data_IF_163774366223
#
_entry.id   IF_163774366223
#
_cell.length_a   1.000
_cell.length_b   1.000
_cell.length_c   1.000
_cell.angle_alpha   90.00
_cell.angle_beta   90.00
_cell.angle_gamma   90.00
#
_symmetry.space_group_name_H-M   'P 1'
#
loop_
_entity.id
_entity.type
_entity.pdbx_description
1 polymer ?
#
# COMPACT_ATOMS: atom_id res chain seq x y z
N UNK A 1 1.95 10.27 -26.81
CA UNK A 1 3.60 10.56 -26.78
C UNK A 1 3.98 9.41 -27.80
N UNK A 2 4.61 9.38 -28.99
CA UNK A 2 5.22 7.94 -29.59
C UNK A 2 6.19 7.45 -28.58
N UNK A 3 6.02 6.48 -28.27
CA UNK A 3 6.84 5.12 -27.23
C UNK A 3 8.19 5.54 -28.12
N UNK A 4 8.47 6.17 -28.81
CA UNK A 4 10.02 5.83 -29.63
C UNK A 4 10.75 6.94 -28.75
N UNK A 5 10.21 8.25 -28.46
CA UNK A 5 10.93 9.43 -27.22
C UNK A 5 11.16 8.72 -25.96
N UNK A 6 10.33 7.82 -25.28
CA UNK A 6 10.57 7.45 -23.99
C UNK A 6 11.32 6.31 -23.93
N UNK A 7 12.43 6.60 -22.46
CA UNK A 7 13.56 5.46 -22.07
C UNK A 7 12.60 4.28 -21.93
N UNK A 8 13.63 3.30 -22.67
CA UNK A 8 13.42 1.86 -22.96
C UNK A 8 12.76 1.19 -21.93
N UNK A 9 13.07 1.00 -20.75
CA UNK A 9 12.71 0.78 -19.34
C UNK A 9 11.27 1.30 -18.83
N UNK A 10 11.23 2.23 -19.69
CA UNK A 10 9.57 2.74 -19.48
C UNK A 10 8.66 1.91 -20.36
N UNK A 11 8.84 1.20 -21.59
CA UNK A 11 8.11 0.76 -22.37
C UNK A 11 7.44 -0.27 -22.21
N UNK A 12 7.41 -0.74 -21.39
CA UNK A 12 6.19 -2.40 -20.83
C UNK A 12 5.07 -1.10 -20.10
N UNK A 13 5.38 0.24 -19.15
CA UNK A 13 4.45 0.50 -18.72
C UNK A 13 3.17 1.36 -19.82
N UNK A 14 4.15 2.10 -20.70
CA UNK A 14 3.59 2.97 -22.07
C UNK A 14 2.39 1.76 -22.39
N UNK A 15 3.29 0.93 -23.03
CA UNK A 15 2.64 0.14 -23.19
C UNK A 15 0.66 -0.75 -22.86
N UNK A 16 1.47 -0.85 -21.27
CA UNK A 16 0.70 -1.32 -20.33
C UNK A 16 -0.38 -0.34 -20.53
N UNK A 17 -0.37 0.76 -20.05
CA UNK A 17 -1.02 2.10 -20.30
C UNK A 17 -1.98 2.67 -21.07
N UNK A 18 -1.44 2.02 -22.63
CA UNK A 18 -2.32 2.36 -23.97
C UNK A 18 -3.51 1.51 -24.02
N UNK A 19 -3.28 0.01 -23.03
CA UNK A 19 -4.22 -0.94 -23.68
C UNK A 19 -5.32 -0.74 -22.58
N UNK A 20 -5.61 0.12 -21.93
CA UNK A 20 -7.21 0.56 -20.99
C UNK A 20 -7.78 2.15 -20.77
N UNK A 21 -8.71 1.90 -20.60
CA UNK A 21 -9.08 3.67 -20.56
C UNK A 21 -8.49 4.13 -19.11
N UNK A 22 -8.52 5.17 -19.48
CA UNK A 22 -8.00 5.92 -18.11
C UNK A 22 -8.61 7.48 -17.87
N UNK A 23 -8.93 7.66 -16.59
CA UNK A 23 -9.05 9.09 -16.49
C UNK A 23 -7.93 10.34 -16.58
N UNK A 24 -8.50 11.42 -16.52
CA UNK A 24 -7.85 12.63 -16.62
C UNK A 24 -6.48 12.55 -15.73
N UNK A 25 -7.05 12.03 -14.54
CA UNK A 25 -6.38 12.59 -13.45
C UNK A 25 -5.13 11.44 -13.31
N UNK A 26 -5.75 10.07 -14.26
CA UNK A 26 -4.69 9.22 -14.34
C UNK A 26 -3.58 9.54 -15.22
N UNK A 27 -4.31 10.18 -16.06
CA UNK A 27 -3.02 10.42 -17.39
C UNK A 27 -2.08 11.65 -17.07
N UNK A 28 -2.29 12.31 -16.33
CA UNK A 28 -1.77 12.99 -15.50
C UNK A 28 -0.78 12.88 -14.59
N UNK A 29 -0.90 11.77 -14.27
CA UNK A 29 -0.32 11.12 -12.94
C UNK A 29 1.00 9.87 -13.88
N UNK A 30 0.54 9.48 -15.23
CA UNK A 30 1.45 8.49 -15.70
C UNK A 30 2.13 9.61 -16.31
N UNK A 31 2.10 10.85 -17.22
CA UNK A 31 3.35 11.76 -17.69
C UNK A 31 4.23 12.32 -16.01
N UNK A 32 3.52 12.83 -15.16
CA UNK A 32 4.51 12.83 -14.00
C UNK A 32 5.76 11.43 -13.80
N UNK A 33 4.71 10.12 -14.05
CA UNK A 33 5.79 9.51 -13.90
C UNK A 33 6.81 9.27 -14.88
N UNK A 34 6.70 9.57 -16.28
CA UNK A 34 7.31 9.65 -17.40
C UNK A 34 8.10 10.31 -17.50
N UNK A 35 7.74 12.23 -16.92
CA UNK A 35 8.82 13.10 -16.34
C UNK A 35 9.39 12.81 -15.41
N UNK A 36 9.53 11.83 -14.89
CA UNK A 36 10.52 11.90 -13.31
C UNK A 36 11.15 10.65 -13.42
N UNK A 37 10.62 9.56 -14.36
CA UNK A 37 11.76 8.53 -14.96
C UNK A 37 11.52 7.31 -13.83
N UNK A 38 12.28 6.21 -14.16
CA UNK A 38 12.65 5.17 -13.08
C UNK A 38 14.09 5.70 -12.11
N UNK A 39 13.88 5.86 -10.53
CA UNK A 39 15.07 6.25 -10.11
C UNK A 39 15.91 5.65 -10.31
N UNK A 40 17.23 5.92 -9.82
CA UNK A 40 18.26 5.30 -10.24
C UNK A 40 19.40 5.20 -8.77
N UNK A 41 20.30 4.13 -8.72
CA UNK A 41 21.30 4.20 -7.52
C UNK A 41 22.13 5.76 -7.51
N UNK A 42 22.28 6.68 -8.46
CA UNK A 42 22.27 8.24 -8.00
C UNK A 42 21.38 9.33 -7.32
N UNK A 43 20.06 8.64 -7.39
CA UNK A 43 19.46 9.29 -6.76
C UNK A 43 19.34 9.02 -5.30
N UNK A 44 19.62 10.42 -4.20
CA UNK A 44 19.82 10.17 -3.14
C UNK A 44 18.86 9.65 -2.37
N UNK A 45 17.89 8.93 -2.55
CA UNK A 45 16.47 8.75 -1.76
C UNK A 45 16.49 6.70 -2.44
N UNK A 46 17.20 6.27 -3.15
CA UNK A 46 17.43 5.05 -3.94
C UNK A 46 18.82 4.36 -3.93
N UNK A 47 20.11 4.97 -3.22
CA UNK A 47 21.31 4.78 -3.73
C UNK A 47 21.49 3.24 -2.67
N UNK A 48 20.73 2.77 -1.78
CA UNK A 48 20.67 1.50 -1.38
C UNK A 48 19.71 0.91 -2.33
N UNK A 49 19.05 1.12 -2.93
CA UNK A 49 17.91 0.12 -3.51
C UNK A 49 18.75 -0.51 -4.84
N UNK A 50 18.86 -1.33 -5.13
CA UNK A 50 19.01 -1.89 -6.58
C UNK A 50 17.55 -2.80 -7.55
N UNK A 51 16.85 -1.58 -8.44
CA UNK A 51 16.37 -1.54 -9.05
C UNK A 51 16.31 -2.22 -10.14
N UNK A 52 17.36 -3.10 -11.00
CA UNK A 52 17.59 -3.41 -12.07
C UNK A 52 17.06 -4.65 -12.33
N UNK A 53 16.59 -5.74 -11.67
CA UNK A 53 15.81 -6.48 -11.01
C UNK A 53 14.12 -6.36 -11.46
N UNK A 54 13.72 -5.30 -11.21
CA UNK A 54 12.36 -5.26 -11.54
C UNK A 54 12.29 -4.01 -12.89
N UNK A 55 13.18 -3.70 -13.79
CA UNK A 55 13.40 -3.13 -14.69
C UNK A 55 13.43 -3.84 -15.81
N UNK A 56 13.90 -5.09 -15.42
CA UNK A 56 13.96 -6.33 -16.39
C UNK A 56 13.27 -7.29 -16.10
N UNK A 57 12.07 -7.18 -15.56
CA UNK A 57 10.70 -7.87 -15.88
C UNK A 57 9.48 -6.72 -16.08
N UNK A 58 8.94 -7.39 -17.61
CA UNK A 58 8.09 -6.84 -18.00
C UNK A 58 6.67 -7.27 -17.29
N UNK A 59 6.19 -6.11 -16.52
CA UNK A 59 5.21 -6.42 -15.90
C UNK A 59 3.47 -6.16 -16.55
N UNK A 60 2.51 -6.67 -16.76
CA UNK A 60 1.38 -6.29 -17.06
C UNK A 60 0.57 -5.77 -16.35
N UNK A 61 -0.49 -4.88 -16.52
CA UNK A 61 -1.20 -4.97 -15.12
C UNK A 61 -2.33 -6.31 -14.40
N UNK A 62 -2.26 -6.82 -13.52
CA UNK A 62 -2.91 -7.61 -12.81
C UNK A 62 -4.22 -8.05 -13.15
N UNK A 63 -4.43 -9.37 -13.80
CA UNK A 63 -5.93 -9.94 -14.16
C UNK A 63 -7.23 -9.87 -12.88
N UNK A 64 -7.74 -10.02 -13.14
CA UNK A 64 -9.09 -10.26 -12.17
C UNK A 64 -8.49 -11.08 -10.91
N UNK A 65 -7.69 -12.35 -10.78
CA UNK A 65 -7.26 -13.76 -10.48
C UNK A 65 -8.33 -14.99 -10.21
N UNK A 66 -7.99 -15.32 -8.83
CA UNK A 66 -9.04 -16.56 -9.16
C UNK A 66 -9.76 -16.35 -7.97
N UNK A 67 -10.88 -16.25 -8.09
CA UNK A 67 -12.11 -15.80 -6.68
C UNK A 67 -12.02 -16.84 -5.46
N UNK A 68 -12.10 -18.46 -6.20
CA UNK A 68 -12.11 -19.08 -5.19
C UNK A 68 -11.08 -19.59 -4.66
N UNK A 69 -9.72 -19.25 -5.31
CA UNK A 69 -8.41 -19.39 -4.31
C UNK A 69 -8.55 -18.05 -3.20
N UNK A 70 -8.92 -17.49 -3.72
CA UNK A 70 -8.96 -15.75 -2.60
C UNK A 70 -9.68 -16.19 -1.35
N UNK A 71 -10.68 -16.75 -1.99
CA UNK A 71 -11.61 -17.18 -0.87
C UNK A 71 -11.15 -18.21 0.34
N UNK A 72 -10.14 -19.66 -0.24
CA UNK A 72 -9.33 -20.32 0.71
C UNK A 72 -7.99 -19.78 1.47
N UNK A 73 -7.51 -18.72 1.25
CA UNK A 73 -6.58 -17.97 1.26
C UNK A 73 -7.29 -16.91 2.78
N UNK A 74 -8.28 -16.60 2.72
CA UNK A 74 -9.25 -15.57 3.19
C UNK A 74 -9.31 -16.38 4.57
N UNK A 75 -9.74 -17.71 4.23
CA UNK A 75 -10.08 -18.69 5.22
C UNK A 75 -9.11 -18.62 6.31
N UNK A 76 -8.17 -18.24 5.95
CA UNK A 76 -6.89 -18.66 7.35
C UNK A 76 -6.34 -17.10 8.03
N UNK A 77 -7.71 -16.32 7.84
CA UNK A 77 -7.33 -15.03 8.21
C UNK A 77 -8.58 -14.97 9.73
N UNK A 78 -8.77 -14.29 10.55
CA UNK A 78 -10.15 -14.09 11.21
C UNK A 78 -10.85 -13.33 10.53
N UNK A 79 -12.25 -13.23 11.19
CA UNK A 79 -12.95 -12.51 10.25
C UNK A 79 -13.30 -11.23 11.05
N UNK A 80 -12.89 -10.21 10.30
CA UNK A 80 -12.72 -9.16 11.27
C UNK A 80 -13.58 -8.20 10.85
N UNK A 81 -14.69 -7.66 11.68
CA UNK A 81 -15.61 -6.39 11.57
C UNK A 81 -15.78 -5.72 10.27
N UNK A 82 -14.11 -4.86 10.25
CA UNK A 82 -13.86 -4.02 9.52
C UNK A 82 -12.74 -4.14 8.41
N UNK A 83 -12.82 -5.67 7.93
CA UNK A 83 -12.09 -5.98 6.47
C UNK A 83 -12.29 -5.51 5.51
N UNK A 84 -11.44 -5.25 4.68
CA UNK A 84 -11.84 -5.01 3.34
C UNK A 84 -10.55 -5.40 2.67
N UNK A 85 -10.90 -6.43 1.44
CA UNK A 85 -9.91 -6.88 0.57
C UNK A 85 -10.02 -6.69 -0.57
N UNK A 86 -8.56 -6.70 -1.30
CA UNK A 86 -8.23 -6.71 -2.39
C UNK A 86 -7.70 -8.01 -3.29
N UNK A 87 -8.65 -8.07 -4.22
CA UNK A 87 -7.78 -9.58 -5.20
C UNK A 87 -6.72 -8.44 -6.55
N UNK A 88 -5.51 -8.80 -6.63
CA UNK A 88 -4.98 -8.45 -7.56
C UNK A 88 -5.14 -7.02 -7.86
N UNK A 89 -5.49 -6.00 -7.15
CA UNK A 89 -5.73 -4.51 -6.76
C UNK A 89 -7.31 -4.08 -6.99
N UNK A 90 -8.04 -4.82 -7.42
CA UNK A 90 -9.46 -5.18 -7.67
C UNK A 90 -9.85 -5.26 -5.94
N UNK A 91 -11.03 -4.67 -5.41
CA UNK A 91 -11.67 -4.64 -4.48
C UNK A 91 -12.82 -6.37 -5.10
N UNK A 92 -12.76 -6.98 -3.67
CA UNK A 92 -13.06 -8.30 -3.66
C UNK A 92 -14.54 -8.34 -2.85
N UNK A 93 -14.45 -7.84 -2.00
CA UNK A 93 -15.48 -8.02 -0.47
C UNK A 93 -16.53 -7.19 -0.43
N UNK A 94 -16.39 -5.95 -1.66
CA UNK A 94 -17.01 -4.47 -1.20
C UNK A 94 -17.23 -4.39 -2.69
N UNK A 95 -18.53 -3.44 -2.84
CA UNK A 95 -18.02 -2.52 -4.58
C UNK A 95 -17.07 -1.44 -4.25
N UNK A 96 -16.51 -1.08 -5.59
CA UNK A 96 -15.63 -0.35 -5.34
C UNK A 96 -15.80 1.21 -4.67
N UNK A 97 -14.96 1.41 -4.26
CA UNK A 97 -15.33 3.39 -3.86
C UNK A 97 -15.00 4.25 -4.82
N UNK A 98 -15.27 4.93 -5.45
CA UNK A 98 -15.05 6.22 -6.45
C UNK A 98 -14.72 7.17 -5.23
N UNK A 99 -13.44 7.33 -4.62
CA UNK A 99 -13.05 8.64 -4.19
C UNK A 99 -12.34 9.30 -4.61
N UNK A 100 -12.82 10.32 -4.77
CA UNK A 100 -12.15 11.64 -5.39
C UNK A 100 -10.70 12.04 -4.98
N UNK A 101 -9.23 11.66 -5.73
CA UNK A 101 -8.61 11.47 -5.24
C UNK A 101 -8.37 12.95 -4.52
N UNK A 102 -8.15 12.09 -2.72
CA UNK A 102 -7.63 13.46 -1.64
C UNK A 102 -6.34 13.42 -2.45
N UNK A 103 -5.67 14.90 -2.86
CA UNK A 103 -4.90 14.95 -3.12
C UNK A 103 -3.46 14.30 -2.18
N UNK A 104 -3.07 13.00 -3.13
CA UNK A 104 -1.65 12.52 -2.33
C UNK A 104 -0.37 13.62 -2.21
N UNK A 105 -0.05 14.08 -1.01
CA UNK A 105 1.09 14.94 -0.65
C UNK A 105 2.27 14.17 -0.86
N UNK A 106 2.00 12.42 -0.79
CA UNK A 106 3.44 12.06 -1.35
C UNK A 106 3.62 12.24 -2.55
N UNK A 107 5.52 12.25 -3.28
CA UNK A 107 5.73 12.82 -4.37
C UNK A 107 7.19 11.54 -4.91
N UNK A 108 7.14 11.23 -6.22
CA UNK A 108 7.60 10.74 -6.42
C UNK A 108 7.53 9.61 -7.63
N UNK A 109 8.61 8.60 -8.14
CA UNK A 109 7.86 8.34 -9.51
C UNK A 109 6.84 7.30 -9.32
N UNK A 110 7.30 5.96 -8.19
CA UNK A 110 6.44 4.94 -7.28
C UNK A 110 4.96 5.40 -6.93
N UNK A 111 5.09 7.11 -6.74
CA UNK A 111 3.76 7.99 -6.11
C UNK A 111 2.65 7.74 -7.49
N UNK A 112 3.27 8.32 -8.61
CA UNK A 112 2.88 8.43 -9.76
C UNK A 112 2.58 7.86 -10.38
N UNK A 113 3.22 6.52 -10.44
CA UNK A 113 2.84 5.03 -11.21
C UNK A 113 1.90 4.94 -10.24
N UNK A 114 1.51 4.72 -9.31
CA UNK A 114 0.68 3.92 -8.43
C UNK A 114 -0.81 4.87 -8.72
N UNK A 115 -0.56 6.16 -8.64
CA UNK A 115 -2.04 6.95 -8.96
C UNK A 115 -2.45 6.84 -10.48
N UNK A 116 -1.50 6.44 -11.90
CA UNK A 116 -1.42 6.09 -12.87
C UNK A 116 -2.58 4.89 -12.76
N UNK A 117 -1.98 3.78 -12.64
CA UNK A 117 -2.83 2.32 -12.55
C UNK A 117 -3.69 1.94 -11.29
N UNK A 118 -3.62 2.82 -10.40
CA UNK A 118 -4.41 2.72 -9.64
C UNK A 118 -6.30 2.23 -10.00
N UNK A 119 -7.04 1.57 -9.62
CA UNK A 119 -7.85 1.33 -9.89
C UNK A 119 -9.39 1.05 -8.83
N UNK A 120 -8.93 1.33 -7.69
CA UNK A 120 -9.39 1.36 -6.54
C UNK A 120 -8.16 1.54 -5.35
N UNK A 121 -9.22 2.50 -3.99
CA UNK A 121 -8.71 2.42 -2.99
C UNK A 121 -8.83 2.15 -1.80
N UNK A 122 -8.58 1.75 -0.61
CA UNK A 122 -8.83 1.52 0.66
C UNK A 122 -9.27 3.17 1.09
N UNK A 123 -10.07 3.69 1.19
CA UNK A 123 -10.35 4.92 1.68
C UNK A 123 -10.97 4.58 3.36
N UNK A 124 -10.97 4.68 4.53
CA UNK A 124 -10.59 4.94 5.61
C UNK A 124 -11.15 6.01 7.15
N UNK A 125 -12.01 6.62 6.85
CA UNK A 125 -12.29 7.68 7.73
C UNK A 125 -13.16 7.36 9.10
N UNK A 126 -12.11 7.60 10.09
CA UNK A 126 -12.19 7.43 11.50
C UNK A 126 -12.97 8.49 12.31
N UNK A 127 -13.91 8.66 13.09
CA UNK A 127 -14.38 10.13 13.66
C UNK A 127 -13.81 10.15 14.83
N UNK A 128 -13.76 8.51 15.73
CA UNK A 128 -14.31 8.38 17.42
C UNK A 128 -12.47 7.34 17.73
N UNK A 129 -13.60 6.64 18.87
CA UNK A 129 -12.78 5.42 19.40
C UNK A 129 -13.52 4.21 18.79
N UNK A 130 -12.32 3.59 18.01
CA UNK A 130 -12.58 2.70 17.05
C UNK A 130 -11.90 0.98 17.93
N UNK A 131 -12.87 -0.08 18.34
CA UNK A 131 -13.05 -1.16 19.22
C UNK A 131 -12.05 -2.25 18.53
N UNK A 132 -12.15 -2.68 17.08
CA UNK A 132 -11.77 -3.57 16.36
C UNK A 132 -10.60 -2.61 14.90
N UNK A 133 -9.57 -3.24 14.63
CA UNK A 133 -8.50 -2.85 14.10
C UNK A 133 -9.33 -2.72 12.75
N UNK A 134 -9.38 -2.22 11.77
CA UNK A 134 -9.39 -1.90 10.17
C UNK A 134 -8.60 -2.75 9.61
N UNK A 135 -8.96 -3.80 8.78
CA UNK A 135 -8.00 -5.11 8.18
C UNK A 135 -7.88 -4.55 7.11
N UNK A 136 -6.77 -4.25 6.07
CA UNK A 136 -6.58 -4.42 5.06
C UNK A 136 -5.79 -5.44 4.35
N UNK A 137 -6.10 -6.49 3.25
CA UNK A 137 -5.98 -7.28 3.08
C UNK A 137 -6.07 -7.36 1.17
N UNK A 138 -4.50 -7.56 1.10
CA UNK A 138 -3.98 -7.27 -0.45
C UNK A 138 -3.90 -8.62 -0.36
N UNK A 139 -4.67 -9.47 -1.70
CA UNK A 139 -3.92 -10.50 -2.04
C UNK A 139 -3.56 -10.33 -3.81
N UNK A 140 -2.54 -11.26 -4.17
CA UNK A 140 -2.17 -11.17 -5.34
C UNK A 140 -1.94 -12.99 -5.40
N UNK A 141 -2.43 -13.05 -6.57
CA UNK A 141 -2.87 -14.29 -7.19
C UNK A 141 -2.10 -14.65 -8.73
N UNK A 142 -0.80 -15.05 -9.18
CA UNK A 142 -0.12 -15.56 -10.57
C UNK A 142 -1.45 -14.92 -11.80
N UNK A 143 -1.13 -14.95 -12.70
CA UNK A 143 -1.24 -14.79 -14.05
C UNK A 143 -0.70 -15.47 -14.93
N UNK A 144 -0.80 -15.37 -16.40
CA UNK A 144 -0.47 -16.10 -17.30
C UNK A 144 1.36 -15.38 -17.56
N UNK A 145 1.09 -14.15 -17.15
CA UNK A 145 2.77 -13.17 -17.32
C UNK A 145 2.81 -13.00 -16.12
N UNK A 146 4.15 -12.32 -15.82
CA UNK A 146 4.19 -11.60 -14.85
C UNK A 146 3.17 -10.31 -14.80
N UNK A 147 3.00 -9.79 -13.17
CA UNK A 147 1.87 -8.90 -13.58
C UNK A 147 2.53 -7.83 -12.10
N UNK A 148 1.62 -6.38 -12.21
CA UNK A 148 1.69 -5.18 -11.47
C UNK A 148 0.40 -5.26 -10.60
N UNK A 149 0.18 -4.46 -9.72
CA UNK A 149 -0.66 -4.38 -8.94
C UNK A 149 -0.39 -2.70 -8.23
N UNK A 150 -1.20 -1.92 -8.07
CA UNK A 150 -0.78 -0.36 -7.42
C UNK A 150 -1.68 -0.30 -6.65
N UNK A 151 -2.05 -0.78 -5.04
CA UNK A 151 -2.92 -0.44 -4.23
C UNK A 151 -2.75 0.92 -3.45
N UNK A 152 -3.73 1.21 -3.12
CA UNK A 152 -3.96 2.76 -2.94
C UNK A 152 -4.23 2.44 -1.30
N UNK A 153 -4.10 3.02 -0.28
CA UNK A 153 -4.55 3.30 1.24
C UNK A 153 -4.63 4.71 1.93
N UNK A 154 -5.87 4.87 2.44
CA UNK A 154 -6.16 6.19 2.75
C UNK A 154 -7.14 6.42 3.76
N UNK A 155 -6.11 6.54 4.78
CA UNK A 155 -6.53 6.32 6.53
C UNK A 155 -6.53 7.86 6.72
N UNK A 156 -7.80 8.56 7.39
CA UNK A 156 -8.35 9.51 7.90
C UNK A 156 -9.10 9.67 9.46
N UNK A 157 -7.60 9.48 10.56
CA UNK A 157 -8.77 10.36 11.97
C UNK A 157 -8.76 11.20 12.14
N UNK A 158 -10.01 11.65 12.37
CA UNK A 158 -10.36 12.97 12.71
C UNK A 158 -9.48 13.26 14.44
N UNK A 159 -9.40 14.52 14.93
CA UNK A 159 -8.95 15.20 16.09
C UNK A 159 -9.59 14.20 17.19
N UNK A 160 -9.09 13.61 18.28
CA UNK A 160 -9.29 12.69 19.26
C UNK A 160 -9.42 11.60 18.80
N UNK A 161 -9.32 10.99 17.65
CA UNK A 161 -9.91 9.72 17.34
C UNK A 161 -8.64 8.74 17.24
N UNK A 162 -9.30 7.24 18.12
CA UNK A 162 -8.15 6.55 18.56
C UNK A 162 -8.20 4.88 17.56
N UNK A 163 -7.70 4.47 17.49
CA UNK A 163 -8.04 3.32 16.39
C UNK A 163 -6.28 2.47 15.93
N UNK A 164 -6.82 1.42 15.41
CA UNK A 164 -5.56 0.25 14.43
C UNK A 164 -5.67 0.28 13.34
N UNK A 165 -5.09 0.21 12.47
CA UNK A 165 -4.73 -0.77 11.08
C UNK A 165 -4.01 -1.67 11.07
N UNK A 166 -4.70 -2.67 10.05
CA UNK A 166 -3.67 -4.04 9.71
C UNK A 166 -3.78 -3.42 8.26
N UNK A 167 -2.46 -3.46 7.87
CA UNK A 167 -2.67 -4.02 6.09
C UNK A 167 -1.62 -5.56 6.05
N UNK A 168 -2.12 -6.19 5.78
CA UNK A 168 -1.77 -7.51 4.81
C UNK A 168 -1.38 -7.28 3.93
N UNK A 169 -0.71 -7.98 3.24
CA UNK A 169 0.02 -8.47 1.59
C UNK A 169 0.56 -10.04 1.92
N UNK A 170 -0.32 -10.32 0.87
CA UNK A 170 -0.23 -12.15 0.53
C UNK A 170 -0.23 -12.09 -1.09
N UNK A 171 0.64 -13.01 -1.70
CA UNK A 171 0.60 -13.33 -2.54
C UNK A 171 1.46 -14.39 -3.19
N UNK A 172 1.57 -14.97 -4.40
CA UNK A 172 2.02 -16.20 -4.99
C UNK A 172 2.75 -15.56 -6.06
N UNK A 173 3.90 -16.57 -6.34
CA UNK A 173 4.72 -16.60 -7.99
C UNK A 173 5.36 -14.65 -8.22
N UNK A 174 5.45 -14.77 -9.43
CA UNK A 174 6.35 -13.14 -9.56
C UNK A 174 5.72 -11.95 -10.14
N UNK A 175 5.35 -11.41 -9.33
CA UNK A 175 4.81 -9.96 -9.62
C UNK A 175 5.61 -8.55 -8.86
N UNK A 176 4.52 -7.29 -9.24
CA UNK A 176 4.98 -6.22 -8.74
C UNK A 176 3.84 -5.76 -8.03
N UNK A 177 4.08 -5.39 -6.24
CA UNK A 177 2.87 -4.53 -5.28
C UNK A 177 4.03 -3.18 -5.60
N UNK A 178 3.36 -2.25 -6.16
CA UNK A 178 3.60 -1.17 -6.04
C UNK A 178 2.29 -0.45 -4.72
N UNK A 179 2.42 -0.46 -3.18
CA UNK A 179 1.51 -0.03 -2.56
C UNK A 179 2.18 1.14 -1.83
N UNK A 180 0.96 2.09 -1.69
CA UNK A 180 1.23 3.77 -1.21
C UNK A 180 0.01 3.57 -0.27
N UNK A 181 0.43 3.87 1.09
CA UNK A 181 -0.29 4.39 1.93
C UNK A 181 -0.09 5.56 2.48
N UNK A 182 -1.57 6.37 2.50
CA UNK A 182 -1.61 7.36 3.59
C UNK A 182 -2.48 7.48 4.68
N UNK A 183 -1.81 7.86 5.75
CA UNK A 183 -2.39 7.98 6.85
C UNK A 183 -2.24 9.61 7.73
N UNK A 184 -3.52 9.90 7.68
CA UNK A 184 -3.73 11.18 8.10
C UNK A 184 -4.42 11.39 9.81
N UNK A 185 -3.42 11.84 10.56
CA UNK A 185 -3.53 11.95 12.22
C UNK A 185 -4.06 13.75 12.39
N UNK A 186 -5.31 13.41 12.85
CA UNK A 186 -5.67 14.88 13.47
C UNK A 186 -5.13 14.51 14.85
N UNK A 187 -5.67 15.84 15.47
CA UNK A 187 -4.82 16.46 16.80
C UNK A 187 -5.11 15.60 18.19
N UNK A 188 -4.66 15.01 18.32
CA UNK A 188 -4.86 13.95 19.69
C UNK A 188 -4.87 12.73 19.53
N UNK A 189 -5.24 12.31 17.76
CA UNK A 189 -5.18 11.48 17.43
C UNK A 189 -4.59 9.93 18.03
N UNK A 190 -5.07 8.96 18.23
CA UNK A 190 -3.91 7.91 18.58
C UNK A 190 -4.25 6.63 17.39
N UNK A 191 -3.00 6.69 16.48
CA UNK A 191 -3.32 5.53 15.31
C UNK A 191 -1.93 4.33 15.49
N UNK A 192 -2.34 3.38 15.56
CA UNK A 192 -1.52 1.95 15.31
C UNK A 192 -1.49 1.62 14.05
N UNK A 193 -0.46 1.25 13.23
CA UNK A 193 -0.31 0.61 11.67
C UNK A 193 0.50 -0.32 11.84
N UNK A 194 0.48 -1.63 11.64
CA UNK A 194 0.57 -2.65 11.47
C UNK A 194 1.03 -3.33 10.29
N UNK A 195 1.98 -2.98 9.63
CA UNK A 195 2.07 -4.14 8.53
C UNK A 195 2.47 -5.47 8.19
N UNK A 196 1.76 -6.40 7.64
CA UNK A 196 2.26 -7.98 7.51
C UNK A 196 2.32 -7.94 6.20
N UNK A 197 3.70 -8.68 5.83
CA UNK A 197 3.84 -8.69 4.56
C UNK A 197 4.39 -10.58 4.26
N UNK A 198 3.55 -11.07 3.68
CA UNK A 198 3.92 -12.68 3.35
C UNK A 198 3.47 -13.06 1.69
N UNK A 199 4.47 -12.42 1.30
CA UNK A 199 4.56 -12.53 0.22
C UNK A 199 5.76 -12.97 -0.69
N UNK A 200 5.56 -13.96 -2.13
CA UNK A 200 6.11 -15.09 -2.39
C UNK A 200 7.49 -13.98 -2.46
N UNK A 201 8.88 -15.28 -2.61
CA UNK A 201 10.27 -15.05 -2.48
C UNK A 201 10.93 -14.34 -3.65
N UNK A 202 10.08 -14.19 -4.81
CA UNK A 202 10.35 -13.88 -6.05
C UNK A 202 8.85 -12.60 -6.38
N UNK A 203 8.77 -11.90 -5.30
CA UNK A 203 7.79 -10.49 -5.66
C UNK A 203 8.68 -9.51 -5.17
N UNK A 204 8.31 -8.65 -5.93
CA UNK A 204 8.63 -7.43 -5.81
C UNK A 204 7.58 -6.64 -5.62
N UNK A 205 8.11 -6.06 -3.55
CA UNK A 205 7.03 -4.93 -2.66
C UNK A 205 8.23 -4.25 -2.55
N UNK A 206 7.33 -2.57 -3.30
CA UNK A 206 7.73 -1.22 -3.19
C UNK A 206 6.60 -0.94 -2.35
N UNK A 207 6.69 -0.06 -0.90
CA UNK A 207 5.86 0.39 -0.18
C UNK A 207 6.29 1.97 0.44
N UNK A 208 5.64 2.59 -0.06
CA UNK A 208 5.58 4.50 0.47
C UNK A 208 4.14 4.79 1.31
N UNK A 209 4.87 5.15 2.77
CA UNK A 209 4.01 5.74 3.64
C UNK A 209 3.92 6.85 3.68
N UNK A 210 3.74 7.98 3.39
CA UNK A 210 3.34 8.77 3.80
C UNK A 210 2.26 9.73 5.37
N UNK A 211 2.94 9.56 6.55
CA UNK A 211 1.83 10.08 7.48
C UNK A 211 1.89 11.73 7.73
N UNK A 212 1.01 12.38 7.99
CA UNK A 212 0.60 13.40 8.27
C UNK A 212 0.03 13.66 9.60
N UNK A 213 0.25 14.72 10.44
CA UNK A 213 -0.42 15.16 11.99
C UNK A 213 0.38 16.11 12.96
N UNK A 214 -0.59 16.10 13.85
CA UNK A 214 0.57 17.05 15.19
C UNK A 214 1.51 16.23 15.82
N UNK A 215 2.28 16.77 16.08
CA UNK A 215 3.44 15.96 16.98
C UNK A 215 3.57 15.30 18.12
N UNK A 216 2.81 14.08 18.18
CA UNK A 216 2.87 12.85 19.02
C UNK A 216 2.78 11.83 18.95
N UNK A 217 3.25 10.85 19.84
CA UNK A 217 3.49 9.40 19.62
C UNK A 217 4.53 8.77 19.62
N UNK A 218 5.56 8.55 20.19
CA UNK A 218 6.87 7.43 20.47
C UNK A 218 6.24 6.29 18.95
N UNK A 219 7.25 6.69 17.71
CA UNK A 219 6.96 5.01 16.61
C UNK A 219 7.24 3.74 17.37
N UNK A 220 5.71 3.32 17.78
CA UNK A 220 6.04 1.43 17.78
C UNK A 220 5.23 1.23 16.88
N UNK A 221 6.38 1.31 15.50
CA UNK A 221 6.03 0.22 14.28
C UNK A 221 7.06 -1.06 14.18
N UNK A 222 6.52 -1.96 14.93
CA UNK A 222 6.79 -3.41 14.59
C UNK A 222 6.54 -3.32 13.46
N UNK A 223 7.43 -3.45 12.28
CA UNK A 223 7.46 -3.80 10.16
C UNK A 223 8.28 -5.20 10.88
N UNK A 224 7.02 -6.75 10.66
CA UNK A 224 8.00 -7.76 10.25
C UNK A 224 7.63 -8.47 9.02
N UNK A 225 8.67 -8.00 8.04
CA UNK A 225 8.70 -8.62 6.53
C UNK A 225 8.88 -10.50 6.84
N UNK A 226 8.14 -11.12 6.11
CA UNK A 226 8.25 -12.52 6.02
C UNK A 226 8.16 -12.52 4.87
N UNK A 227 9.10 -12.59 3.67
CA UNK A 227 9.14 -13.10 2.58
C UNK A 227 8.54 -11.91 1.39
N UNK A 228 9.80 -11.89 0.27
CA UNK A 228 9.88 -11.33 -0.85
C UNK A 228 11.16 -10.90 -1.63
N UNK A 229 11.36 -11.27 -3.14
CA UNK A 229 12.85 -11.02 -3.61
C UNK A 229 13.27 -9.89 -3.41
N UNK A 230 12.69 -8.55 -3.45
CA UNK A 230 12.66 -7.13 -3.20
C UNK A 230 11.44 -6.71 -2.30
N UNK A 231 11.79 -6.28 -1.12
CA UNK A 231 11.14 -5.47 -0.28
C UNK A 231 11.63 -4.21 -0.18
N UNK A 232 11.20 -3.05 -0.16
CA UNK A 232 11.50 -1.70 0.23
C UNK A 232 10.20 -1.05 0.93
N UNK A 233 10.15 -0.53 1.68
CA UNK A 233 9.45 0.26 2.92
C UNK A 233 10.14 1.83 2.77
N UNK A 234 9.59 2.82 2.29
CA UNK A 234 9.72 3.81 2.74
C UNK A 234 8.72 4.83 3.36
N UNK A 235 9.26 5.25 4.71
CA UNK A 235 8.03 6.22 5.89
C UNK A 235 8.77 7.87 5.43
N UNK A 236 7.77 8.51 4.86
CA UNK A 236 7.75 9.82 5.45
C UNK A 236 6.67 10.49 6.60
N UNK A 237 7.06 11.29 7.02
CA UNK A 237 6.02 12.05 8.09
C UNK A 237 6.54 13.14 7.76
N UNK A 238 5.41 13.83 7.70
CA UNK A 238 4.90 15.29 7.51
C UNK A 238 4.40 16.04 8.83
N UNK A 239 4.65 16.79 9.64
CA UNK A 239 4.36 17.13 10.80
C UNK A 239 3.60 18.37 10.70
N UNK A 240 2.30 18.88 11.35
CA UNK A 240 2.10 19.90 11.04
C UNK A 240 2.04 21.01 12.53
N UNK A 241 2.23 22.23 12.49
CA UNK A 241 2.40 22.90 13.52
C UNK A 241 1.56 22.64 14.76
N UNK A 242 1.93 23.06 15.73
CA UNK A 242 1.73 22.51 16.79
C UNK A 242 2.17 22.15 18.17
N UNK A 243 1.66 22.73 19.35
CA UNK A 243 2.49 22.26 20.68
C UNK A 243 2.43 21.03 20.93
N UNK A 244 3.77 20.44 21.63
CA UNK A 244 3.48 18.83 22.14
C UNK A 244 2.61 18.41 23.26
N UNK A 245 1.60 18.33 23.09
CA UNK A 245 0.94 17.73 24.78
C UNK A 245 0.98 16.01 25.00
N UNK A 246 1.67 16.22 26.17
CA UNK A 246 1.64 14.41 26.70
C UNK A 246 0.59 13.70 26.63
N UNK A 247 0.79 12.07 26.66
CA UNK A 247 -0.27 11.96 26.43
C UNK A 247 -0.84 11.12 28.13
N UNK A 248 -1.90 11.24 28.39
CA UNK A 248 -2.78 10.90 29.81
C UNK A 248 -2.25 9.77 30.31
N UNK A 249 -2.83 8.22 29.53
CA UNK A 249 -2.44 7.20 29.65
C UNK A 249 -1.94 6.15 28.50
N UNK A 250 -0.84 5.06 28.96
CA UNK A 250 -0.33 4.59 27.87
C UNK A 250 -0.82 3.08 27.36
N UNK A 251 -1.42 2.62 28.23
CA UNK A 251 -2.10 1.63 27.67
C UNK A 251 -2.92 1.26 27.10
N UNK A 252 -3.57 2.09 26.54
CA UNK A 252 -5.02 2.28 25.50
C UNK A 252 -4.79 1.85 23.98
N UNK A 253 -2.91 1.84 23.44
CA UNK A 253 -2.47 1.87 22.34
C UNK A 253 -2.13 0.49 21.73
N UNK A 254 -2.44 -0.63 22.53
CA UNK A 254 -1.32 -2.14 22.51
C UNK A 254 -2.30 -3.32 21.30
N UNK A 255 -4.04 -2.97 21.37
CA UNK A 255 -4.56 -4.05 20.71
C UNK A 255 -4.05 -4.51 19.19
N UNK A 256 -3.79 -3.44 18.41
CA UNK A 256 -3.44 -3.88 16.92
C UNK A 256 -2.77 -5.17 16.92
N UNK A 257 -1.19 -4.18 17.70
CA UNK A 257 -0.21 -5.54 18.08
C UNK A 257 -0.65 -6.71 18.29
N UNK A 258 -0.87 -7.14 19.69
CA UNK A 258 -1.72 -8.25 20.12
C UNK A 258 -2.47 -9.01 18.88
N UNK A 259 -3.45 -8.28 18.64
CA UNK A 259 -4.04 -9.06 17.27
C UNK A 259 -3.28 -9.36 16.19
N UNK A 260 -2.23 -8.54 15.64
CA UNK A 260 -0.98 -8.81 14.64
C UNK A 260 -0.39 -10.26 14.90
N UNK A 261 -0.06 -9.88 16.15
CA UNK A 261 0.17 -11.64 17.02
C UNK A 261 -0.19 -12.36 17.10
N UNK A 262 -1.80 -12.41 16.98
CA UNK A 262 -2.56 -13.58 17.24
C UNK A 262 -2.67 -14.22 15.74
N UNK A 263 -2.67 -13.01 14.61
CA UNK A 263 -2.65 -13.39 12.79
C UNK A 263 -1.31 -14.25 12.66
N UNK A 264 -0.24 -13.76 13.47
CA UNK A 264 1.25 -14.78 12.94
C UNK A 264 1.10 -15.78 13.59
N UNK A 265 0.61 -16.01 14.92
CA UNK A 265 0.58 -17.43 15.33
C UNK A 265 -0.60 -17.98 14.92
N UNK A 266 -1.40 -18.06 14.19
CA UNK A 266 -2.34 -18.43 13.30
C UNK A 266 -2.28 -19.59 12.02
N UNK A 267 -0.98 -18.69 11.50
CA UNK A 267 -1.11 -19.07 10.25
C UNK A 267 0.63 -19.36 10.20
N UNK A 268 1.26 -19.99 11.50
CA UNK A 268 2.84 -21.01 11.52
C UNK A 268 2.42 -22.23 11.94
N UNK A 269 1.59 -23.01 10.28
CA UNK A 269 1.82 -24.29 10.84
C UNK A 269 1.72 -24.34 9.02
N UNK A 270 2.54 -25.28 8.78
CA UNK A 270 3.26 -25.36 6.97
C UNK A 270 1.84 -26.20 6.53
#
# INVERSE_FOLDING_TARGET
MPVEAVAPQLAPYVEAFERTPHTEAQRAAFEQFLAQGMPSQHDENWKFTNLAPLVKTAFEPAEPGDAARAQKILAGFPDDENRIVFLNGRRFNAPPQQHAAEKSRASGPFVSLNAAFSSDAAVVHVRGAMAEPVHVIHIFLPGAHPQMTHPRNVFVFESGAQGSIIETYVGEGTYFHNAVTEIVVGEGAIVEHVKLQRESLDAFHISLRARRGAPFGRPSCPNRPLGSHFGRHAHRLCLLPGPPQRPENPDRGLRGKRRAQQLLRRTVRP
#
